data_IF_993278450691
#
_entry.id   IF_993278450691
#
_cell.length_a   1.000
_cell.length_b   1.000
_cell.length_c   1.000
_cell.angle_alpha   90.00
_cell.angle_beta   90.00
_cell.angle_gamma   90.00
#
_symmetry.space_group_name_H-M   'P 1'
#
loop_
_entity.id
_entity.type
_entity.pdbx_description
1 polymer ?
#
# COMPACT_ATOMS: atom_id res chain seq x y z
N UNK A 1 5.90 -16.67 21.92
CA UNK A 1 6.25 -16.51 20.72
C UNK A 1 4.75 -17.27 19.80
N UNK A 2 4.37 -16.49 19.38
CA UNK A 2 3.21 -15.89 18.23
C UNK A 2 3.67 -16.47 16.63
N UNK A 3 3.18 -17.42 15.99
CA UNK A 3 3.31 -17.51 14.62
C UNK A 3 3.09 -16.38 13.67
N UNK A 4 2.88 -16.79 12.39
CA UNK A 4 3.03 -15.56 11.80
C UNK A 4 4.18 -14.70 11.32
N UNK A 5 3.66 -13.59 10.68
CA UNK A 5 4.86 -12.02 10.52
C UNK A 5 6.03 -11.93 11.80
N UNK A 6 6.87 -12.22 11.51
CA UNK A 6 7.63 -11.90 12.86
C UNK A 6 8.75 -10.13 12.76
N UNK A 7 7.44 -9.59 13.28
CA UNK A 7 7.54 -7.68 13.10
C UNK A 7 7.46 -6.84 14.17
N UNK A 8 8.35 -6.29 14.51
CA UNK A 8 8.26 -5.50 15.80
C UNK A 8 7.01 -4.59 16.09
N UNK A 9 6.93 -4.18 14.96
CA UNK A 9 5.53 -3.04 14.82
C UNK A 9 4.08 -4.16 15.30
N UNK A 10 4.32 -5.33 14.36
CA UNK A 10 2.66 -6.52 14.17
C UNK A 10 3.49 -6.47 16.30
N UNK A 11 3.94 -7.20 17.03
CA UNK A 11 4.15 -7.24 18.10
C UNK A 11 3.88 -6.29 19.29
N UNK A 12 4.40 -4.73 19.14
CA UNK A 12 4.23 -3.83 19.87
C UNK A 12 2.12 -3.83 19.70
N UNK A 13 1.58 -3.71 18.62
CA UNK A 13 0.13 -4.06 18.57
C UNK A 13 -0.61 -5.47 19.32
N UNK A 14 -0.06 -6.45 19.11
CA UNK A 14 -0.60 -7.42 19.81
C UNK A 14 -0.25 -7.40 21.47
N UNK A 15 0.60 -6.64 21.70
CA UNK A 15 0.89 -6.52 23.27
C UNK A 15 -0.01 -5.51 23.48
N UNK A 16 -0.36 -4.41 23.19
CA UNK A 16 -1.61 -3.68 23.18
C UNK A 16 -3.05 -4.28 23.50
N UNK A 17 -3.32 -4.91 22.34
CA UNK A 17 -4.97 -5.66 22.26
C UNK A 17 -4.48 -6.85 23.42
N UNK A 18 -3.88 -7.78 23.64
CA UNK A 18 -3.68 -8.82 25.13
C UNK A 18 -3.85 -7.96 26.07
N UNK A 19 -3.27 -6.59 26.24
CA UNK A 19 -3.36 -5.24 27.61
C UNK A 19 -5.40 -5.29 27.58
N UNK A 20 -5.34 -4.29 26.71
CA UNK A 20 -6.92 -3.89 26.06
C UNK A 20 -7.67 -5.24 26.54
N UNK A 21 -7.66 -6.54 26.11
CA UNK A 21 -8.32 -7.71 26.57
C UNK A 21 -8.35 -7.54 27.73
N UNK A 22 -7.37 -8.00 28.65
CA UNK A 22 -7.00 -7.99 30.02
C UNK A 22 -8.12 -7.20 30.36
N UNK A 23 -7.96 -5.85 30.36
CA UNK A 23 -8.83 -4.59 30.98
C UNK A 23 -10.04 -4.71 30.53
N UNK A 24 -10.77 -5.78 29.83
CA UNK A 24 -12.11 -5.82 29.32
C UNK A 24 -12.45 -4.77 28.23
N UNK A 25 -12.13 -4.24 27.99
CA UNK A 25 -11.77 -2.84 26.43
C UNK A 25 -12.36 -3.44 25.30
N UNK A 26 -12.36 -5.22 25.12
CA UNK A 26 -13.01 -5.47 24.01
C UNK A 26 -12.43 -4.80 22.56
N UNK A 27 -10.97 -5.05 22.63
CA UNK A 27 -10.15 -4.48 21.08
C UNK A 27 -10.19 -5.78 19.87
N UNK A 28 -10.12 -4.64 18.68
CA UNK A 28 -10.09 -5.43 17.39
C UNK A 28 -8.94 -6.02 17.06
N UNK A 29 -8.58 -6.84 16.66
CA UNK A 29 -7.11 -7.49 15.94
C UNK A 29 -6.88 -7.12 14.70
N UNK A 30 -6.23 -6.68 14.25
CA UNK A 30 -5.21 -6.78 13.24
C UNK A 30 -5.34 -7.96 11.88
N UNK A 31 -5.57 -8.57 10.87
CA UNK A 31 -5.48 -8.98 10.06
C UNK A 31 -4.20 -9.15 9.94
N UNK A 32 -3.39 -9.86 9.64
CA UNK A 32 -1.81 -10.30 9.26
C UNK A 32 -1.85 -9.62 7.43
N UNK A 33 -2.92 -9.80 7.10
CA UNK A 33 -2.65 -9.23 6.06
C UNK A 33 -2.78 -7.63 4.91
N UNK A 34 -3.37 -7.20 6.83
CA UNK A 34 -3.33 -5.23 6.68
C UNK A 34 -1.82 -5.14 7.54
N UNK A 35 -1.22 -5.95 7.55
CA UNK A 35 0.32 -5.53 8.78
C UNK A 35 1.13 -4.75 7.17
N UNK A 36 1.93 -3.64 7.52
CA UNK A 36 2.77 -3.23 6.62
C UNK A 36 3.95 -3.95 6.47
N UNK A 37 4.46 -4.60 5.36
CA UNK A 37 5.99 -5.42 5.20
C UNK A 37 7.17 -4.79 4.69
N UNK A 38 8.12 -4.09 5.31
CA UNK A 38 9.47 -3.30 4.87
C UNK A 38 10.50 -4.15 5.02
N UNK A 39 10.92 -4.23 3.83
CA UNK A 39 12.61 -4.66 3.81
C UNK A 39 13.66 -3.98 3.83
N UNK A 40 14.27 -3.22 4.77
CA UNK A 40 15.47 -2.24 4.56
C UNK A 40 16.69 -2.56 3.88
N UNK A 41 16.14 -3.44 2.38
CA UNK A 41 17.40 -3.00 1.78
C UNK A 41 17.47 -1.82 0.65
N UNK A 42 19.03 -2.01 -0.35
CA UNK A 42 18.42 -0.82 -1.51
C UNK A 42 18.46 -1.04 -2.60
N UNK A 43 17.75 -1.16 -3.94
CA UNK A 43 16.41 -0.22 -2.82
C UNK A 43 15.15 -0.85 -2.20
N UNK A 44 14.46 -0.09 -1.27
CA UNK A 44 13.33 -0.64 -0.57
C UNK A 44 12.75 -1.54 -0.96
N UNK A 45 11.66 -2.40 0.18
CA UNK A 45 10.79 -3.24 -0.88
C UNK A 45 9.64 -3.18 0.54
N UNK A 46 8.57 -2.64 0.09
CA UNK A 46 7.31 -2.65 1.07
C UNK A 46 5.89 -2.92 0.91
N UNK A 47 5.14 -3.81 0.87
CA UNK A 47 3.95 -4.39 1.05
C UNK A 47 2.93 -4.37 2.10
N UNK A 48 1.59 -4.05 1.62
CA UNK A 48 0.56 -4.00 2.36
C UNK A 48 -0.53 -4.38 1.85
N UNK A 49 -1.29 -5.51 2.26
CA UNK A 49 -2.77 -5.67 1.84
C UNK A 49 -2.35 -7.07 0.88
N UNK A 50 -3.32 -7.46 -0.10
CA UNK A 50 -3.44 -8.70 -0.63
C UNK A 50 -2.17 -8.61 -2.31
N UNK A 51 -1.61 -9.17 -2.27
CA UNK A 51 -1.07 -9.93 -3.42
C UNK A 51 -1.95 -9.84 -4.97
N UNK A 52 -1.56 -9.16 -6.30
CA UNK A 52 -2.50 -9.78 -7.24
C UNK A 52 -2.94 -10.75 -7.29
N UNK A 53 -2.04 -12.62 -7.18
CA UNK A 53 -2.45 -13.74 -7.15
C UNK A 53 -3.08 -13.99 -6.04
N UNK A 54 -3.38 -13.41 -4.84
CA UNK A 54 -4.26 -13.88 -3.85
C UNK A 54 -5.21 -12.66 -3.80
N UNK A 55 -5.61 -11.58 -4.33
CA UNK A 55 -6.97 -11.19 -4.70
C UNK A 55 -7.32 -11.88 -6.22
N UNK A 56 -6.71 -12.20 -7.16
CA UNK A 56 -7.34 -13.02 -8.20
C UNK A 56 -7.82 -14.19 -7.57
N UNK A 57 -6.88 -15.24 -6.63
CA UNK A 57 -7.99 -16.25 -5.80
C UNK A 57 -9.05 -16.10 -5.45
N UNK A 58 -9.42 -14.51 -4.98
CA UNK A 58 -10.62 -14.16 -3.98
C UNK A 58 -11.61 -13.65 -4.98
N UNK A 59 -11.27 -12.66 -6.20
CA UNK A 59 -12.11 -12.12 -6.75
C UNK A 59 -12.14 -12.49 -7.84
N UNK A 60 -11.26 -13.20 -8.56
CA UNK A 60 -11.44 -13.63 -9.97
C UNK A 60 -10.92 -12.40 -10.67
N UNK A 61 -11.47 -12.46 -12.25
CA UNK A 61 -11.57 -11.41 -12.76
C UNK A 61 -11.69 -9.50 -12.78
N UNK A 62 -12.48 -9.95 -11.61
CA UNK A 62 -12.58 -8.59 -10.88
C UNK A 62 -11.59 -7.53 -10.39
N UNK A 63 -10.09 -8.51 -10.26
CA UNK A 63 -9.03 -7.35 -10.07
C UNK A 63 -8.81 -6.50 -11.33
N UNK A 64 -8.57 -5.37 -10.99
CA UNK A 64 -7.91 -4.32 -11.58
C UNK A 64 -5.91 -4.18 -10.96
N UNK A 65 -5.45 -3.97 -11.41
CA UNK A 65 -3.66 -3.95 -11.39
C UNK A 65 -3.23 -2.72 -12.15
N UNK A 66 -2.23 -1.66 -11.62
CA UNK A 66 -1.68 -0.71 -12.15
C UNK A 66 -0.18 -0.88 -11.64
N UNK A 67 0.41 -0.92 -12.35
CA UNK A 67 1.92 -0.69 -12.08
C UNK A 67 2.55 0.94 -12.88
N UNK A 68 2.92 1.57 -11.45
CA UNK A 68 3.46 3.00 -12.08
C UNK A 68 5.17 2.56 -12.07
N UNK A 69 5.67 2.84 -13.08
CA UNK A 69 7.23 3.07 -12.72
C UNK A 69 7.33 4.75 -12.44
N UNK A 70 8.15 4.97 -11.64
CA UNK A 70 9.14 5.94 -10.86
C UNK A 70 10.16 6.68 -10.93
N UNK A 71 10.95 6.10 -12.28
CA UNK A 71 11.70 6.64 -13.64
C UNK A 71 10.36 8.03 -13.90
N UNK A 72 9.52 7.90 -14.34
CA UNK A 72 8.05 9.11 -14.50
C UNK A 72 7.88 10.00 -13.53
N UNK A 73 8.08 9.71 -11.95
CA UNK A 73 7.83 10.60 -11.06
C UNK A 73 9.20 11.59 -10.60
N UNK A 74 8.93 12.98 -10.80
CA UNK A 74 10.10 14.05 -10.44
C UNK A 74 10.99 13.99 -9.43
N UNK A 75 10.37 13.85 -7.83
CA UNK A 75 11.01 13.32 -6.91
C UNK A 75 12.27 12.25 -6.95
N UNK A 76 11.84 11.36 -7.83
CA UNK A 76 12.72 9.70 -7.96
C UNK A 76 13.71 10.68 -9.04
N UNK A 77 13.57 12.05 -9.77
CA UNK A 77 14.28 11.98 -10.68
C UNK A 77 15.44 12.64 -9.83
N UNK A 78 15.13 13.74 -8.66
CA UNK A 78 15.68 14.35 -8.24
C UNK A 78 16.56 13.61 -7.29
N UNK A 79 16.32 12.21 -6.88
CA UNK A 79 16.84 11.60 -6.01
C UNK A 79 18.28 10.21 -6.66
N UNK A 80 17.66 10.72 -8.34
CA UNK A 80 18.64 9.92 -8.96
C UNK A 80 17.88 8.16 -8.81
N UNK A 81 16.64 7.75 -8.78
CA UNK A 81 16.12 6.54 -8.52
C UNK A 81 15.77 6.58 -9.32
N UNK A 82 14.96 5.00 -9.41
CA UNK A 82 14.09 4.20 -9.70
C UNK A 82 13.25 3.33 -9.50
N UNK A 83 12.36 2.79 -9.66
CA UNK A 83 11.29 1.16 -9.11
C UNK A 83 9.92 1.53 -9.50
N UNK A 84 9.35 0.67 -8.73
CA UNK A 84 7.48 0.27 -9.21
C UNK A 84 6.93 0.58 -8.11
N UNK A 85 5.90 0.97 -8.41
CA UNK A 85 4.76 0.92 -7.32
C UNK A 85 3.70 0.09 -7.92
N UNK A 86 2.96 -0.73 -7.35
CA UNK A 86 1.67 -1.92 -7.71
C UNK A 86 0.82 -1.19 -6.89
N UNK A 87 -1.00 -1.11 -7.13
CA UNK A 87 -1.68 -0.98 -6.45
C UNK A 87 -2.46 -2.02 -7.25
N UNK A 88 -3.48 -2.67 -6.10
CA UNK A 88 -4.46 -3.97 -6.49
C UNK A 88 -5.70 -3.47 -6.06
N UNK A 89 -6.82 -3.57 -6.79
CA UNK A 89 -8.29 -3.31 -6.42
C UNK A 89 -8.92 -3.71 -7.28
N UNK A 90 -10.31 -3.82 -6.90
CA UNK A 90 -11.47 -4.76 -6.73
C UNK A 90 -12.39 -3.70 -7.86
N UNK A 91 -12.81 -4.38 -9.00
CA UNK A 91 -13.51 -3.71 -10.23
C UNK A 91 -14.75 -2.74 -9.38
N UNK A 92 -14.84 -1.10 -9.28
CA UNK A 92 -15.93 -0.65 -9.16
C UNK A 92 -15.61 -1.16 -6.76
N UNK A 93 -14.86 -1.39 -6.74
CA UNK A 93 -14.65 -1.30 -5.24
C UNK A 93 -12.91 -0.89 -4.59
N UNK A 94 -12.66 -1.14 -3.57
CA UNK A 94 -11.70 -0.51 -2.42
C UNK A 94 -10.04 -0.94 -3.43
N UNK A 95 -9.26 -0.45 -2.90
CA UNK A 95 -7.77 -1.11 -2.97
C UNK A 95 -7.57 -1.96 -2.17
N UNK A 96 -7.39 -3.03 -2.70
CA UNK A 96 -7.00 -4.43 -1.76
C UNK A 96 -5.52 -4.58 -1.40
N UNK A 97 -4.53 -4.13 -2.26
CA UNK A 97 -3.07 -3.80 -1.85
C UNK A 97 -1.81 -3.17 -2.94
N UNK A 98 -1.48 -2.86 -2.09
CA UNK A 98 0.05 -2.00 -1.71
C UNK A 98 1.14 -2.84 -1.98
N UNK A 99 1.94 -2.46 -2.84
CA UNK A 99 3.15 -3.40 -3.08
C UNK A 99 4.36 -2.01 -4.17
N UNK A 100 5.56 -1.91 -3.33
CA UNK A 100 6.32 -1.36 -3.85
C UNK A 100 7.89 -1.44 -3.63
N UNK A 101 8.73 -1.43 -4.83
CA UNK A 101 10.37 -1.22 -4.64
C UNK A 101 10.79 0.38 -5.43
N UNK A 102 11.59 0.65 -4.65
CA UNK A 102 12.63 1.81 -4.74
C UNK A 102 12.66 2.59 -3.66
N UNK A 103 13.40 3.52 -3.88
CA UNK A 103 14.08 4.18 -2.26
C UNK A 103 12.82 5.07 -1.65
N UNK A 104 12.88 5.10 -0.22
CA UNK A 104 12.05 5.44 0.78
C UNK A 104 10.82 5.21 0.53
N UNK A 105 10.64 3.60 -0.27
CA UNK A 105 9.29 2.93 -0.32
C UNK A 105 8.28 2.84 1.17
N UNK A 106 9.51 2.47 2.18
CA UNK A 106 9.30 1.99 3.42
C UNK A 106 8.72 3.33 3.93
N UNK A 107 8.57 4.05 3.66
CA UNK A 107 8.12 5.69 4.00
C UNK A 107 6.84 6.29 3.56
N UNK A 108 6.24 5.32 2.11
CA UNK A 108 5.13 5.69 1.78
C UNK A 108 3.94 4.59 2.17
N UNK A 109 4.56 3.60 2.89
CA UNK A 109 3.85 2.34 3.27
C UNK A 109 3.02 2.77 3.82
N UNK A 110 3.28 3.87 4.37
CA UNK A 110 1.81 4.34 5.58
C UNK A 110 0.37 5.12 4.79
N UNK A 111 0.90 5.60 3.60
CA UNK A 111 -0.06 5.76 2.92
C UNK A 111 -0.81 4.62 2.16
N UNK A 112 0.02 3.36 1.65
CA UNK A 112 -0.60 2.00 1.10
C UNK A 112 -1.61 1.46 2.26
N UNK A 113 -0.99 1.46 3.68
CA UNK A 113 -1.73 0.87 4.77
C UNK A 113 -3.27 1.69 5.12
N UNK A 114 -3.19 2.93 5.30
CA UNK A 114 -4.18 3.70 5.05
C UNK A 114 -5.48 3.04 3.61
N UNK A 115 -5.13 2.81 2.78
CA UNK A 115 -5.88 2.96 1.57
C UNK A 115 -6.45 1.47 1.57
N UNK A 116 -5.27 0.67 2.05
CA UNK A 116 -6.05 -0.74 2.44
C UNK A 116 -7.03 -1.25 3.72
N UNK A 117 -6.51 -0.36 4.89
CA UNK A 117 -7.16 -0.65 5.99
C UNK A 117 -8.57 0.22 6.16
N UNK A 118 -9.09 1.02 5.38
CA UNK A 118 -9.68 2.16 5.28
C UNK A 118 -10.80 1.58 3.92
N UNK A 119 -10.72 0.90 3.39
CA UNK A 119 -10.88 0.05 1.66
C UNK A 119 -11.39 1.47 1.19
N UNK A 120 -10.19 2.42 0.91
CA UNK A 120 -10.09 3.61 0.41
C UNK A 120 -10.62 3.09 -1.16
N UNK A 121 -11.37 3.60 -2.17
CA UNK A 121 -11.34 3.32 -3.52
C UNK A 121 -10.62 3.93 -4.33
N UNK A 122 -10.12 3.65 -5.45
CA UNK A 122 -9.19 4.65 -6.78
C UNK A 122 -9.69 5.89 -6.94
N UNK A 123 -10.99 6.01 -6.69
CA UNK A 123 -11.35 7.33 -6.89
C UNK A 123 -10.86 8.44 -5.43
N UNK A 124 -11.29 8.08 -4.56
CA UNK A 124 -10.99 8.83 -2.99
C UNK A 124 -9.04 9.39 -3.21
N UNK A 125 -8.55 8.23 -3.62
CA UNK A 125 -7.27 8.55 -3.42
C UNK A 125 -6.31 9.71 -4.43
N UNK A 126 -7.52 9.28 -5.79
CA UNK A 126 -7.09 10.19 -7.00
C UNK A 126 -7.59 11.46 -6.76
N UNK A 127 -8.19 11.43 -5.86
CA UNK A 127 -8.76 13.08 -5.44
C UNK A 127 -7.83 13.70 -4.87
N UNK A 128 -6.85 13.01 -4.15
CA UNK A 128 -5.87 13.83 -3.07
C UNK A 128 -5.06 15.05 -3.83
N UNK A 129 -4.65 15.83 -2.82
CA UNK A 129 -3.43 16.42 -3.38
C UNK A 129 -2.32 16.59 -2.37
N UNK A 130 -1.42 15.62 -3.88
CA UNK A 130 -0.06 15.06 -3.37
C UNK A 130 1.06 16.08 -3.09
N UNK A 131 1.83 16.56 -2.25
CA UNK A 131 2.54 17.75 -2.58
C UNK A 131 3.80 17.14 -3.64
N UNK A 132 4.27 18.45 -4.30
CA UNK A 132 5.30 18.36 -5.50
C UNK A 132 6.37 19.34 -4.91
N UNK A 133 7.64 18.43 -5.08
CA UNK A 133 7.84 16.81 -5.54
C UNK A 133 7.96 16.51 -4.77
N UNK A 134 7.23 15.19 -5.17
CA UNK A 134 7.33 14.09 -3.66
C UNK A 134 7.06 12.79 -4.40
N UNK A 135 8.06 11.75 -3.49
CA UNK A 135 7.43 10.33 -4.35
C UNK A 135 6.35 9.77 -4.02
N UNK A 136 5.27 10.42 -3.06
CA UNK A 136 4.19 10.28 -2.77
C UNK A 136 2.98 10.42 -3.98
N UNK A 137 3.63 11.73 -5.07
CA UNK A 137 2.65 11.46 -5.87
C UNK A 137 2.30 10.23 -6.75
N UNK A 138 3.40 9.29 -6.93
CA UNK A 138 3.39 8.38 -7.86
C UNK A 138 2.53 7.13 -6.76
N UNK A 139 1.88 7.41 -5.86
CA UNK A 139 0.51 6.74 -5.57
C UNK A 139 -0.60 7.50 -5.91
N UNK A 140 -1.03 8.70 -5.71
CA UNK A 140 -2.11 9.53 -6.96
C UNK A 140 -1.87 8.94 -8.13
N UNK A 141 -1.21 9.17 -9.11
CA UNK A 141 -0.38 8.78 -10.39
C UNK A 141 -1.56 7.20 -10.74
N UNK A 142 -1.00 6.26 -9.82
CA UNK A 142 -1.28 5.04 -9.68
C UNK A 142 -2.94 4.52 -9.82
N UNK A 143 -3.50 5.58 -8.84
CA UNK A 143 -4.68 5.68 -8.50
C UNK A 143 -5.66 6.21 -9.30
N UNK A 144 -5.36 7.65 -9.87
CA UNK A 144 -5.91 8.36 -11.47
C UNK A 144 -5.74 7.00 -12.58
N UNK A 145 -5.18 6.31 -12.43
CA UNK A 145 -4.39 5.02 -13.65
C UNK A 145 -5.52 4.27 -13.77
N UNK A 146 -5.64 3.89 -11.97
CA UNK A 146 -6.85 2.56 -11.78
C UNK A 146 -8.48 3.19 -11.69
N UNK A 147 -8.82 4.63 -11.73
CA UNK A 147 -9.74 5.52 -11.27
C UNK A 147 -10.16 5.93 -12.86
N UNK A 148 -9.36 5.34 -14.47
CA UNK A 148 -9.61 5.55 -15.48
C UNK A 148 -9.38 6.88 -15.83
N UNK A 149 -8.79 7.80 -15.49
CA UNK A 149 -7.93 9.25 -15.56
C UNK A 149 -6.92 9.23 -15.44
N UNK A 150 -5.62 8.83 -15.70
CA UNK A 150 -4.16 9.06 -16.02
C UNK A 150 -4.18 10.07 -16.34
N UNK A 151 -2.63 10.52 -15.66
CA UNK A 151 -2.19 12.14 -15.89
C UNK A 151 -0.85 11.79 -16.98
N UNK A 152 0.06 11.05 -16.50
CA UNK A 152 1.37 10.52 -16.90
C UNK A 152 1.78 9.01 -16.99
N UNK A 153 0.43 8.35 -16.91
CA UNK A 153 0.70 7.18 -17.30
C UNK A 153 -0.04 7.19 -18.36
N UNK A 154 1.59 6.18 -19.39
CA UNK A 154 0.90 6.07 -20.82
C UNK A 154 0.88 4.48 -20.82
N UNK A 155 0.09 3.85 -21.50
CA UNK A 155 -0.21 2.44 -21.69
C UNK A 155 0.21 2.00 -23.02
#
# INVERSE_FOLDING_TARGET
IVPGLQLAHRGFMQGIFVAEEIAGLNPTMQADINIPRVTFCEPEIASVGMTEKQAREKFGDQVRTVEYNLAGNGKSSILATSGIIKLVSVEGGPIVGFHGIGARIGEQIGEGELMVNWEAYPSDVASLIHAHPSQNESLGEAAMALAGKPLHVHN
#
